data_IF_160334009746
#
_entry.id   IF_160334009746
#
_cell.length_a   1.000
_cell.length_b   1.000
_cell.length_c   1.000
_cell.angle_alpha   90.00
_cell.angle_beta   90.00
_cell.angle_gamma   90.00
#
_symmetry.space_group_name_H-M   'P 1'
#
loop_
_entity.id
_entity.type
_entity.pdbx_description
1 polymer ?
#
# COMPACT_ATOMS: atom_id res chain seq x y z
N UNK A 1 15.05 6.92 -19.39
CA UNK A 1 15.03 5.41 -19.08
C UNK A 1 15.49 5.41 -17.34
N UNK A 2 16.00 5.77 -16.68
CA UNK A 2 16.31 5.66 -15.55
C UNK A 2 15.18 6.06 -14.13
N UNK A 3 14.12 6.72 -14.73
CA UNK A 3 13.01 6.65 -13.86
C UNK A 3 11.98 5.72 -13.58
N UNK A 4 11.84 4.75 -15.02
CA UNK A 4 11.43 3.63 -14.79
C UNK A 4 11.96 2.56 -13.39
N UNK A 5 13.60 2.01 -13.84
CA UNK A 5 13.91 1.43 -12.94
C UNK A 5 14.09 1.97 -11.64
N UNK A 6 13.64 3.11 -11.62
CA UNK A 6 13.94 3.90 -9.77
C UNK A 6 12.44 3.77 -9.05
N UNK A 7 11.35 3.66 -10.24
CA UNK A 7 10.17 3.57 -9.37
C UNK A 7 9.21 1.92 -10.34
N UNK A 8 9.10 1.30 -8.80
CA UNK A 8 8.55 0.06 -9.58
C UNK A 8 6.73 0.10 -9.82
N UNK A 9 6.21 -0.22 -10.44
CA UNK A 9 5.19 0.07 -10.95
C UNK A 9 4.02 -0.65 -9.86
N UNK A 10 4.41 -1.63 -9.21
CA UNK A 10 3.47 -2.19 -8.30
C UNK A 10 3.36 -1.40 -7.20
N UNK A 11 4.61 -0.74 -6.78
CA UNK A 11 4.91 0.13 -5.29
C UNK A 11 4.04 1.68 -5.56
N UNK A 12 4.57 2.17 -6.90
CA UNK A 12 3.34 3.39 -7.39
C UNK A 12 1.92 3.33 -7.19
N UNK A 13 1.53 2.06 -7.98
CA UNK A 13 0.01 1.24 -7.93
C UNK A 13 -0.69 1.53 -6.24
N UNK A 14 0.32 0.68 -5.30
CA UNK A 14 -0.10 0.26 -4.15
C UNK A 14 -0.12 1.84 -3.00
N UNK A 15 0.83 3.26 -3.86
CA UNK A 15 0.82 4.09 -3.13
C UNK A 15 -0.40 4.89 -4.05
N UNK A 16 -1.21 4.72 -4.59
CA UNK A 16 -2.73 5.00 -4.80
C UNK A 16 -3.76 4.08 -4.78
N UNK A 17 -3.64 3.38 -3.40
CA UNK A 17 -4.79 2.84 -2.94
C UNK A 17 -5.02 1.23 -4.26
N UNK A 18 -4.26 0.93 -4.95
CA UNK A 18 -4.47 -0.05 -5.31
C UNK A 18 -3.77 -1.43 -4.82
N UNK A 19 -5.00 -2.30 -4.90
CA UNK A 19 -4.19 -3.87 -4.58
C UNK A 19 -4.77 -4.95 -5.77
N UNK A 20 -3.52 -5.70 -5.53
CA UNK A 20 -4.32 -6.92 -6.09
C UNK A 20 -5.18 -7.47 -6.14
N UNK A 21 -6.43 -8.43 -6.59
CA UNK A 21 -7.56 -9.51 -6.07
C UNK A 21 -6.46 -10.39 -5.54
N UNK A 22 -6.20 -11.18 -6.74
CA UNK A 22 -5.59 -12.24 -6.49
C UNK A 22 -4.15 -12.46 -7.50
N UNK A 23 -2.95 -13.45 -7.02
CA UNK A 23 -1.82 -13.79 -7.85
C UNK A 23 -2.41 -14.42 -9.26
N UNK A 24 -2.03 -14.26 -10.04
CA UNK A 24 -1.93 -15.40 -11.45
C UNK A 24 -0.97 -16.20 -11.50
N UNK A 25 0.36 -15.96 -11.69
CA UNK A 25 1.79 -16.71 -11.45
C UNK A 25 2.65 -16.08 -10.28
N UNK A 26 3.96 -16.54 -10.76
CA UNK A 26 4.68 -15.69 -10.05
C UNK A 26 5.30 -14.24 -10.47
N UNK A 27 5.25 -13.29 -9.93
CA UNK A 27 5.03 -12.09 -10.35
C UNK A 27 3.85 -11.33 -11.25
N UNK A 28 3.26 -12.06 -11.30
CA UNK A 28 2.06 -11.60 -12.09
C UNK A 28 0.50 -11.33 -11.15
N UNK A 29 -0.12 -10.29 -11.18
CA UNK A 29 -0.89 -9.91 -10.40
C UNK A 29 -2.77 -9.60 -11.39
N UNK A 30 -3.68 -9.85 -10.56
CA UNK A 30 -4.74 -9.15 -10.93
C UNK A 30 -5.60 -8.73 -10.21
N UNK A 31 -6.09 -7.47 -11.08
CA UNK A 31 -6.97 -6.48 -9.76
C UNK A 31 -8.27 -5.61 -10.29
N UNK A 32 -8.64 -5.00 -10.23
CA UNK A 32 -9.58 -4.14 -10.62
C UNK A 32 -8.82 -2.78 -11.38
N UNK A 33 -9.33 -2.69 -12.25
CA UNK A 33 -8.72 -1.58 -13.33
C UNK A 33 -8.84 0.35 -12.46
N UNK A 34 -7.66 0.99 -12.02
CA UNK A 34 -8.31 2.23 -11.54
C UNK A 34 -7.94 2.97 -12.47
N UNK A 35 -7.91 2.93 -13.85
CA UNK A 35 -8.06 3.95 -14.93
C UNK A 35 -9.57 3.90 -15.71
N UNK A 36 -10.39 3.10 -15.23
CA UNK A 36 -11.79 2.63 -15.77
C UNK A 36 -12.74 2.16 -14.30
N UNK A 37 -14.45 2.63 -14.45
CA UNK A 37 -15.37 1.84 -13.88
C UNK A 37 -15.16 0.26 -13.99
N UNK A 38 -14.66 -0.28 -13.24
CA UNK A 38 -14.20 -1.74 -13.55
C UNK A 38 -14.96 -2.65 -12.01
N UNK A 39 -15.96 -3.60 -12.32
CA UNK A 39 -16.48 -4.28 -11.47
C UNK A 39 -15.97 -6.03 -11.69
N UNK A 40 -14.81 -6.22 -12.11
CA UNK A 40 -14.54 -7.79 -12.63
C UNK A 40 -13.10 -8.00 -12.71
N UNK A 41 -12.14 -8.16 -12.00
CA UNK A 41 -10.48 -8.02 -11.64
C UNK A 41 -10.54 -8.02 -13.75
N UNK A 42 -9.74 -7.30 -13.80
CA UNK A 42 -9.12 -6.99 -15.46
C UNK A 42 -7.83 -6.11 -16.06
N UNK A 43 -7.24 -5.82 -14.89
CA UNK A 43 -6.50 -5.54 -14.90
C UNK A 43 -5.14 -5.92 -14.18
N UNK A 44 -4.58 -6.28 -15.58
CA UNK A 44 -2.94 -6.98 -14.89
C UNK A 44 -1.31 -6.28 -14.81
N UNK A 45 -0.90 -6.87 -13.58
CA UNK A 45 0.50 -6.39 -13.49
C UNK A 45 1.33 -6.98 -13.43
N UNK A 46 2.56 -7.44 -14.33
CA UNK A 46 3.58 -7.95 -14.24
C UNK A 46 4.79 -7.14 -13.63
N UNK A 47 5.35 -7.69 -12.42
CA UNK A 47 6.15 -7.13 -11.58
C UNK A 47 8.27 -7.28 -12.28
N UNK A 48 8.00 -8.47 -13.15
CA UNK A 48 9.20 -8.22 -13.32
C UNK A 48 9.25 -8.15 -15.16
N UNK A 49 8.82 -7.95 -15.64
CA UNK A 49 8.44 -6.83 -16.41
C UNK A 49 8.16 -4.88 -16.56
N UNK A 50 7.54 -4.72 -15.20
CA UNK A 50 7.16 -3.66 -14.48
C UNK A 50 5.97 -2.89 -15.32
N UNK A 51 5.17 -3.99 -16.00
CA UNK A 51 4.45 -3.50 -16.73
C UNK A 51 2.73 -3.59 -16.26
N UNK A 52 2.21 -3.09 -16.78
CA UNK A 52 0.34 -2.78 -16.92
C UNK A 52 -0.04 -3.20 -18.04
N UNK A 53 -1.46 -4.11 -18.17
CA UNK A 53 -2.68 -4.12 -19.46
C UNK A 53 -3.82 -4.31 -18.85
N UNK A 54 -4.69 -3.67 -19.03
CA UNK A 54 -6.07 -3.99 -18.85
C UNK A 54 -7.12 -4.74 -19.65
N UNK A 55 -7.44 -6.00 -19.73
CA UNK A 55 -8.01 -6.33 -20.91
C UNK A 55 -9.50 -5.61 -20.68
N UNK A 56 -9.90 -4.95 -19.92
CA UNK A 56 -11.67 -4.05 -19.74
C UNK A 56 -11.37 -2.92 -20.88
N UNK A 57 -10.37 -1.87 -20.59
CA UNK A 57 -10.33 -0.97 -21.26
C UNK A 57 -9.11 -0.91 -22.47
N UNK A 58 -8.26 -2.06 -22.43
CA UNK A 58 -7.45 -2.12 -23.09
C UNK A 58 -6.05 -1.25 -23.40
N UNK A 59 -6.13 -0.44 -22.03
CA UNK A 59 -4.86 0.19 -21.68
C UNK A 59 -3.51 -0.61 -21.00
N UNK A 60 -2.08 0.30 -21.63
CA UNK A 60 -1.44 -0.63 -20.84
C UNK A 60 -0.01 0.37 -21.05
N UNK A 61 1.05 -0.08 -20.45
CA UNK A 61 2.27 0.33 -20.32
C UNK A 61 3.32 0.55 -18.97
N UNK A 62 3.88 1.24 -19.10
CA UNK A 62 4.78 1.24 -17.76
C UNK A 62 4.02 2.54 -16.74
N UNK A 63 5.20 2.82 -15.69
CA UNK A 63 4.76 3.41 -14.32
C UNK A 63 4.37 5.05 -14.80
N UNK A 64 5.09 5.00 -16.29
CA UNK A 64 4.95 6.83 -16.80
C UNK A 64 3.70 6.62 -17.50
N UNK A 65 3.67 5.44 -18.16
CA UNK A 65 2.30 5.44 -18.80
C UNK A 65 1.34 5.55 -18.17
N UNK A 66 1.10 4.68 -17.14
CA UNK A 66 -0.08 4.15 -15.96
C UNK A 66 -0.29 6.16 -15.43
N UNK A 67 0.83 6.56 -15.10
CA UNK A 67 0.85 7.74 -14.18
C UNK A 67 0.56 8.95 -15.51
N UNK A 68 0.02 8.70 -16.71
CA UNK A 68 -0.34 10.08 -17.57
C UNK A 68 -1.63 9.98 -17.39
N UNK A 69 -2.29 8.42 -17.46
CA UNK A 69 -3.83 7.94 -17.83
C UNK A 69 -4.65 8.23 -16.51
N UNK A 70 -3.64 7.97 -15.56
CA UNK A 70 -4.20 7.83 -13.82
C UNK A 70 -4.55 9.02 -13.58
N UNK A 71 -3.45 10.15 -13.82
CA UNK A 71 -3.52 11.70 -13.81
C UNK A 71 -4.30 12.38 -14.39
N UNK A 72 -4.46 11.56 -15.55
CA UNK A 72 -4.96 12.73 -17.10
C UNK A 72 -3.87 14.07 -17.28
N UNK A 73 -2.92 13.49 -17.35
CA UNK A 73 -1.89 14.31 -17.69
C UNK A 73 -0.63 14.13 -18.65
N UNK A 74 -0.24 15.15 -19.05
CA UNK A 74 0.83 15.06 -20.57
C UNK A 74 2.15 14.10 -20.12
N UNK A 75 2.84 13.27 -20.65
CA UNK A 75 4.00 13.09 -20.22
C UNK A 75 5.15 14.00 -19.65
N UNK A 76 5.51 15.12 -19.75
CA UNK A 76 6.43 15.78 -19.11
C UNK A 76 5.90 15.85 -17.21
N UNK A 77 4.75 16.31 -17.55
CA UNK A 77 3.76 16.35 -16.25
C UNK A 77 3.98 15.02 -15.08
N UNK A 78 3.43 14.16 -16.08
CA UNK A 78 3.69 12.73 -15.35
C UNK A 78 5.19 12.36 -14.79
N UNK A 79 6.03 12.77 -15.79
CA UNK A 79 7.47 12.80 -15.56
C UNK A 79 7.46 13.89 -14.10
N UNK A 80 6.83 14.77 -14.12
CA UNK A 80 7.34 15.53 -12.67
C UNK A 80 6.69 15.46 -11.39
N UNK A 81 5.12 14.32 -11.51
CA UNK A 81 4.59 14.12 -10.16
C UNK A 81 5.48 12.46 -9.99
N UNK A 82 6.42 11.55 -11.02
CA UNK A 82 6.69 10.34 -11.02
C UNK A 82 8.35 10.87 -9.61
N UNK A 83 9.00 12.35 -10.03
CA UNK A 83 9.92 12.57 -9.72
C UNK A 83 10.00 12.92 -8.32
N UNK A 84 8.50 13.48 -7.74
CA UNK A 84 8.09 14.38 -6.86
C UNK A 84 7.77 13.17 -5.92
N UNK A 85 7.61 11.76 -6.09
CA UNK A 85 7.05 10.69 -5.59
C UNK A 85 7.85 10.17 -5.27
N UNK A 86 9.14 9.71 -5.74
CA UNK A 86 10.26 8.89 -5.46
C UNK A 86 11.12 9.84 -4.51
N UNK A 87 11.28 10.55 -4.60
CA UNK A 87 11.85 12.41 -3.99
C UNK A 87 11.16 11.72 -2.38
N UNK A 88 9.96 11.58 -2.48
CA UNK A 88 9.00 11.55 -0.96
C UNK A 88 9.18 10.00 -1.61
N UNK A 89 10.17 9.28 -1.30
CA UNK A 89 10.38 7.68 -0.53
C UNK A 89 9.22 7.34 0.73
N UNK A 90 8.16 6.39 -0.16
CA UNK A 90 7.33 6.05 1.27
C UNK A 90 8.15 5.81 1.89
N UNK A 91 8.36 6.17 3.70
CA UNK A 91 8.95 6.11 4.10
C UNK A 91 8.39 4.37 4.79
N UNK A 92 9.26 3.50 5.14
CA UNK A 92 9.08 1.93 5.62
C UNK A 92 7.74 2.25 6.97
N UNK A 93 7.36 3.50 7.60
CA UNK A 93 6.28 3.69 8.30
C UNK A 93 4.86 3.70 7.90
N UNK A 94 5.15 4.66 6.35
CA UNK A 94 3.98 4.56 5.39
C UNK A 94 3.42 3.98 5.04
N UNK A 95 4.51 2.70 4.56
CA UNK A 95 3.83 1.25 4.30
C UNK A 95 3.11 0.03 5.02
N UNK A 96 3.69 0.18 6.43
CA UNK A 96 3.23 -0.54 7.52
C UNK A 96 2.03 0.49 8.11
N UNK A 97 1.81 1.89 8.15
CA UNK A 97 0.74 2.49 8.29
C UNK A 97 -0.14 1.86 7.11
N UNK A 98 -0.26 2.05 5.83
CA UNK A 98 -1.08 1.33 4.90
C UNK A 98 -1.64 -0.17 5.15
N UNK A 99 -0.46 -0.96 5.14
CA UNK A 99 -1.14 -2.38 5.72
C UNK A 99 -2.05 -2.87 6.67
N UNK A 100 -1.73 -1.30 7.92
CA UNK A 100 -2.73 -1.76 8.84
C UNK A 100 -4.00 -1.09 8.95
N UNK A 101 -4.09 0.33 7.95
CA UNK A 101 -5.54 0.37 7.30
C UNK A 101 -6.56 -1.13 6.79
N UNK A 102 -5.29 -1.36 5.72
CA UNK A 102 -6.01 -3.07 4.86
C UNK A 102 -6.02 -3.73 5.96
N UNK A 103 -5.65 -4.05 7.02
CA UNK A 103 -6.31 -5.22 8.32
C UNK A 103 -7.03 -4.22 8.82
N UNK A 104 -7.22 -3.03 9.43
CA UNK A 104 -8.52 -2.48 10.03
C UNK A 104 -9.76 -3.12 9.50
N UNK A 105 -10.42 -2.95 7.84
CA UNK A 105 -11.11 -3.21 7.33
C UNK A 105 -11.18 -4.95 7.50
N UNK A 106 -10.45 -5.74 7.40
CA UNK A 106 -10.77 -6.95 8.36
C UNK A 106 -11.17 -7.84 9.31
N UNK A 107 -10.73 -6.67 10.66
CA UNK A 107 -10.90 -7.36 11.54
C UNK A 107 -12.30 -6.71 12.35
N UNK A 108 -13.06 -6.75 12.34
CA UNK A 108 -14.72 -6.06 13.12
C UNK A 108 -14.53 -5.45 14.51
N UNK A 109 -13.59 -6.80 15.44
CA UNK A 109 -13.28 -6.60 16.64
C UNK A 109 -12.80 -5.06 16.41
N UNK A 110 -11.55 -4.71 15.69
CA UNK A 110 -10.95 -3.56 15.79
C UNK A 110 -12.32 -2.58 15.42
N UNK A 111 -13.00 -2.38 14.83
CA UNK A 111 -14.10 -1.58 14.83
C UNK A 111 -15.18 -1.25 15.86
N UNK A 112 -15.07 -2.41 16.06
CA UNK A 112 -16.12 -2.62 17.84
C UNK A 112 -15.42 -1.51 18.37
N UNK A 113 -14.02 -2.07 18.63
CA UNK A 113 -13.16 -0.82 19.91
C UNK A 113 -13.56 0.33 19.48
N UNK A 114 -12.90 0.93 18.35
CA UNK A 114 -13.27 2.31 17.54
C UNK A 114 -14.64 2.80 18.28
N UNK A 115 -15.81 1.99 17.73
CA UNK A 115 -17.02 2.54 17.99
C UNK A 115 -17.16 3.15 19.26
N UNK A 116 -16.82 1.88 20.36
CA UNK A 116 -16.94 2.48 21.93
C UNK A 116 -16.23 2.92 22.24
N UNK A 117 -15.17 3.66 21.73
CA UNK A 117 -14.57 4.65 21.86
C UNK A 117 -14.71 6.43 21.46
N UNK A 118 -16.27 5.99 20.60
CA UNK A 118 -16.88 7.18 20.02
C UNK A 118 -16.62 7.47 18.84
N UNK A 119 -15.13 6.85 18.17
CA UNK A 119 -14.51 7.02 17.04
C UNK A 119 -15.61 6.33 15.87
N UNK A 120 -17.23 6.71 15.47
CA UNK A 120 -18.06 6.17 14.69
C UNK A 120 -18.13 6.91 13.08
N UNK A 121 -17.43 7.32 12.86
CA UNK A 121 -17.51 7.85 11.52
C UNK A 121 -16.46 7.20 10.78
N UNK A 122 -16.67 6.64 9.75
CA UNK A 122 -15.88 6.11 8.61
C UNK A 122 -14.93 7.39 8.09
N UNK A 123 -15.64 8.32 7.65
CA UNK A 123 -14.46 9.27 7.32
C UNK A 123 -13.83 10.13 8.24
N UNK A 124 -13.96 9.70 9.42
CA UNK A 124 -12.83 10.60 10.65
C UNK A 124 -12.01 9.26 10.75
N UNK A 125 -12.23 7.99 10.39
CA UNK A 125 -11.44 6.79 10.28
C UNK A 125 -10.38 7.24 9.28
N UNK A 126 -10.67 6.90 8.06
CA UNK A 126 -9.78 7.30 6.82
C UNK A 126 -8.92 8.57 6.81
N UNK A 127 -9.49 9.46 7.48
CA UNK A 127 -8.69 10.92 7.32
C UNK A 127 -7.36 10.89 8.23
N UNK A 128 -8.09 10.17 9.34
CA UNK A 128 -7.10 9.50 10.53
C UNK A 128 -6.00 8.87 10.03
N UNK A 129 -5.86 7.91 9.19
CA UNK A 129 -5.75 6.85 8.16
C UNK A 129 -5.60 5.69 9.52
N UNK A 130 -6.56 5.47 10.25
CA UNK A 130 -6.32 4.49 11.28
C UNK A 130 -6.03 2.89 10.66
N UNK A 131 -5.18 2.51 11.18
CA UNK A 131 -5.16 1.17 11.26
C UNK A 131 -5.50 -0.01 11.93
N UNK A 132 -5.21 -1.44 11.86
CA UNK A 132 -5.06 -2.13 12.77
C UNK A 132 -3.82 -3.46 12.96
N UNK A 133 -3.55 -3.26 13.98
CA UNK A 133 -2.34 -4.48 13.43
C UNK A 133 -2.47 -6.18 14.14
N UNK A 134 -3.08 -6.47 13.87
CA UNK A 134 -3.61 -8.12 14.36
C UNK A 134 -2.02 -8.49 14.87
N UNK A 135 -1.28 -8.70 14.10
CA UNK A 135 0.45 -9.61 14.87
C UNK A 135 0.29 -10.87 13.86
N UNK A 136 1.64 -11.19 13.64
CA UNK A 136 2.26 -11.97 13.04
C UNK A 136 2.07 -12.07 11.58
N UNK A 137 1.82 -10.54 11.08
CA UNK A 137 1.98 -10.60 9.49
C UNK A 137 2.33 -9.91 8.61
N UNK A 138 2.83 -8.37 9.08
CA UNK A 138 3.34 -7.37 8.82
C UNK A 138 4.91 -7.83 8.41
N UNK A 139 5.91 -8.62 8.99
CA UNK A 139 7.22 -8.72 8.89
C UNK A 139 7.01 -9.66 7.62
N UNK A 140 6.62 -10.43 7.31
CA UNK A 140 6.23 -11.34 6.09
C UNK A 140 5.65 -10.30 5.12
N UNK A 141 4.95 -9.82 5.48
CA UNK A 141 4.75 -8.77 4.04
C UNK A 141 5.64 -7.69 3.47
N UNK A 142 6.14 -7.08 4.70
CA UNK A 142 7.05 -6.28 4.11
C UNK A 142 8.40 -6.84 3.74
N UNK A 143 9.14 -8.25 4.07
CA UNK A 143 9.98 -9.32 3.54
C UNK A 143 9.82 -9.33 1.97
N UNK A 144 8.66 -9.36 1.72
CA UNK A 144 7.90 -9.95 -0.01
C UNK A 144 8.38 -8.54 -0.48
N UNK A 145 7.80 -6.98 0.44
CA UNK A 145 8.76 -6.05 -0.30
C UNK A 145 9.59 -5.73 -0.61
N UNK A 146 10.32 -6.64 -0.57
CA UNK A 146 12.15 -6.84 -0.37
C UNK A 146 12.60 -5.87 0.63
N UNK A 147 12.68 -5.42 2.23
CA UNK A 147 12.72 -5.18 3.07
C UNK A 147 13.62 -5.48 3.73
N UNK A 148 14.54 -5.91 4.20
CA UNK A 148 15.80 -6.49 5.08
C UNK A 148 15.26 -6.41 6.74
N UNK A 149 15.89 -7.62 7.42
CA UNK A 149 15.14 -7.41 9.34
C UNK A 149 15.62 -6.65 9.69
N UNK A 150 17.00 -6.25 9.49
CA UNK A 150 18.01 -5.43 10.16
C UNK A 150 17.01 -3.91 9.88
N UNK A 151 16.71 -3.41 8.56
CA UNK A 151 15.36 -2.06 8.84
C UNK A 151 14.81 -1.74 9.20
N UNK A 152 14.34 -3.22 9.33
CA UNK A 152 12.66 -3.74 9.73
C UNK A 152 12.35 -2.93 11.57
N UNK A 153 13.77 -3.96 12.12
CA UNK A 153 14.11 -3.74 13.65
C UNK A 153 14.38 -2.20 13.60
N UNK A 154 15.21 -1.59 13.01
CA UNK A 154 15.49 -0.33 12.84
C UNK A 154 14.20 0.60 12.76
N UNK A 155 13.70 0.67 12.56
CA UNK A 155 11.90 1.06 12.12
C UNK A 155 11.14 0.75 13.22
N UNK A 156 11.36 0.31 14.02
CA UNK A 156 10.70 -0.44 15.59
C UNK A 156 9.73 -1.00 15.28
N UNK A 157 9.68 -1.99 13.56
CA UNK A 157 8.50 -2.30 13.23
C UNK A 157 8.55 -3.94 13.63
N UNK A 158 9.42 -4.32 14.00
CA UNK A 158 9.94 -5.88 14.33
C UNK A 158 10.64 -5.97 15.55
N UNK A 159 10.37 -6.57 16.39
CA UNK A 159 11.46 -6.90 17.55
C UNK A 159 12.95 -7.12 17.45
N UNK A 160 13.36 -7.71 18.36
CA UNK A 160 14.33 -7.94 18.82
C UNK A 160 14.43 -9.43 18.04
N UNK A 161 13.70 -10.36 18.72
CA UNK A 161 13.23 -11.41 18.57
C UNK A 161 12.64 -12.08 16.83
N UNK A 162 12.47 -10.53 16.06
CA UNK A 162 11.82 -11.21 15.04
C UNK A 162 10.29 -11.55 14.70
N UNK A 163 9.42 -11.06 15.87
CA UNK A 163 8.33 -11.02 15.83
C UNK A 163 7.88 -9.34 15.64
N UNK A 164 6.25 -8.77 14.86
CA UNK A 164 5.82 -7.91 15.27
C UNK A 164 5.88 -7.66 15.96
N UNK A 165 6.05 -5.57 16.15
CA UNK A 165 6.30 -5.13 17.17
C UNK A 165 4.75 -4.59 17.96
N UNK A 166 3.95 -4.32 16.49
CA UNK A 166 2.43 -3.96 17.19
C UNK A 166 1.81 -5.19 17.16
N UNK A 167 0.90 -5.91 17.82
CA UNK A 167 0.14 -6.88 18.11
C UNK A 167 -1.18 -6.60 19.09
N UNK A 168 -2.52 -6.95 17.85
CA UNK A 168 -3.61 -6.28 18.75
C UNK A 168 -3.63 -4.76 18.94
N UNK A 169 -3.12 -4.02 18.23
CA UNK A 169 -3.47 -2.48 18.15
C UNK A 169 -4.24 -1.48 17.47
N UNK A 170 -4.77 -0.96 17.89
CA UNK A 170 -4.81 0.06 16.72
C UNK A 170 -4.45 1.10 16.48
N UNK A 171 -3.69 1.40 15.28
CA UNK A 171 -2.58 1.96 15.08
C UNK A 171 -2.31 3.37 14.25
N UNK A 172 -1.95 4.54 14.64
CA UNK A 172 -2.31 5.93 14.26
C UNK A 172 -1.29 6.36 13.68
N UNK A 173 -0.91 6.31 12.49
CA UNK A 173 0.11 7.52 11.84
C UNK A 173 0.35 8.69 12.36
N UNK A 174 1.54 9.10 13.11
CA UNK A 174 1.98 10.18 13.55
C UNK A 174 3.22 10.42 12.30
N UNK A 175 3.05 12.00 12.51
CA UNK A 175 4.29 12.69 11.56
C UNK A 175 5.45 11.82 11.75
N UNK A 176 6.58 11.02 11.16
CA UNK A 176 7.55 10.33 10.88
C UNK A 176 7.79 9.13 12.14
N UNK A 177 6.16 9.16 12.40
CA UNK A 177 5.90 7.45 13.59
C UNK A 177 4.86 6.81 13.30
N UNK A 178 4.59 5.32 14.36
CA UNK A 178 3.26 5.05 14.44
C UNK A 178 3.44 5.04 15.64
N UNK A 179 2.29 5.38 16.50
CA UNK A 179 1.78 5.06 17.59
C UNK A 179 0.58 4.07 17.85
N UNK A 180 0.78 2.75 19.11
CA UNK A 180 -0.02 1.52 18.97
C UNK A 180 -0.56 1.67 20.13
N UNK A 181 -1.86 1.58 20.08
CA UNK A 181 -3.05 1.64 21.28
C UNK A 181 -3.82 -0.23 21.39
N UNK A 182 -3.39 -0.56 22.93
CA UNK A 182 -3.78 -2.34 22.72
C UNK A 182 -5.38 -1.66 22.86
N UNK A 183 -5.85 -2.98 22.21
CA UNK A 183 -7.48 -3.19 22.25
C UNK A 183 -8.29 -3.79 23.88
N UNK A 184 -7.21 -3.61 24.40
CA UNK A 184 -7.10 -4.14 26.09
C UNK A 184 -7.29 -3.25 27.12
#
# INVERSE_FOLDING_TARGET
>A
DELKQQIPLMGYLQAHDWSPVRPLSAGRWMGLCPLHDDHKPSFLVDTNKDLFYCYGCGRGGDVIRFAELYHQVKFSEALALLRQWRDVEPSLLHEAARFYRVQLHRHSEAFAYLYQRGIRSCATIELMRIGYAPGGCLRGWLTQLGHSLPVLRQAGLVTAKGYDAYVRRIVFPLEGNLYGRSLS
#
